data_IF_194452622353
#
_entry.id   IF_194452622353
#
_cell.length_a   1.000
_cell.length_b   1.000
_cell.length_c   1.000
_cell.angle_alpha   90.00
_cell.angle_beta   90.00
_cell.angle_gamma   90.00
#
_symmetry.space_group_name_H-M   'P 1'
#
loop_
_entity.id
_entity.type
_entity.pdbx_description
1 polymer ?
#
# COMPACT_ATOMS: atom_id res chain seq x y z
N UNK A 1 19.62 -18.25 -20.39
CA UNK A 1 18.42 -18.47 -19.20
C UNK A 1 17.00 -17.65 -19.85
N UNK A 2 16.20 -18.89 -19.41
CA UNK A 2 14.85 -17.97 -19.46
C UNK A 2 14.50 -17.29 -18.66
N UNK A 3 13.91 -16.18 -18.81
CA UNK A 3 13.75 -14.50 -17.88
C UNK A 3 12.19 -15.21 -17.17
N UNK A 4 11.50 -16.05 -17.97
CA UNK A 4 10.16 -15.95 -16.78
C UNK A 4 10.71 -16.53 -15.89
N UNK A 5 11.81 -16.99 -15.72
CA UNK A 5 12.03 -17.83 -14.50
C UNK A 5 12.11 -16.67 -12.84
N UNK A 6 12.40 -15.41 -13.68
CA UNK A 6 12.65 -14.17 -12.48
C UNK A 6 11.17 -13.58 -12.65
N UNK A 7 9.70 -14.02 -12.68
CA UNK A 7 8.52 -13.56 -12.42
C UNK A 7 8.70 -12.75 -10.78
N UNK A 8 7.64 -12.01 -10.70
CA UNK A 8 7.07 -11.85 -9.31
C UNK A 8 5.85 -11.91 -9.14
N UNK A 9 5.61 -12.13 -7.71
CA UNK A 9 4.32 -12.69 -7.41
C UNK A 9 3.25 -11.32 -7.40
N UNK A 10 2.11 -11.32 -7.64
CA UNK A 10 0.70 -10.42 -7.89
C UNK A 10 1.03 -9.68 -6.51
N UNK A 11 0.96 -10.15 -4.95
CA UNK A 11 0.86 -9.94 -3.93
C UNK A 11 2.61 -10.42 -3.23
N UNK A 12 2.42 -9.56 -1.98
CA UNK A 12 3.37 -9.32 -0.56
C UNK A 12 3.03 -9.28 0.52
N UNK A 13 3.61 -9.94 1.25
CA UNK A 13 3.31 -10.04 3.04
C UNK A 13 4.66 -9.00 3.25
N UNK A 14 4.36 -7.86 3.46
CA UNK A 14 4.87 -6.62 4.43
C UNK A 14 4.78 -6.90 5.60
N UNK A 15 6.52 -7.20 6.48
CA UNK A 15 6.37 -7.34 7.94
C UNK A 15 6.84 -6.24 8.53
N UNK A 16 5.64 -5.37 8.85
CA UNK A 16 5.70 -4.11 9.68
C UNK A 16 6.78 -4.00 10.33
N UNK A 17 7.55 -2.73 10.40
CA UNK A 17 8.80 -2.36 11.79
C UNK A 17 7.69 -1.41 12.38
N UNK A 18 7.93 -1.43 13.28
CA UNK A 18 7.64 -0.36 14.91
C UNK A 18 8.30 0.55 14.55
N UNK A 19 8.07 1.86 15.32
CA UNK A 19 8.75 3.33 15.27
C UNK A 19 10.31 2.82 15.53
N UNK A 20 10.77 1.93 16.82
CA UNK A 20 12.39 1.64 16.91
C UNK A 20 13.00 0.81 15.93
N UNK A 21 12.02 0.70 14.47
CA UNK A 21 12.77 -0.35 13.10
C UNK A 21 12.85 -1.46 13.35
N UNK A 22 12.40 -1.96 14.92
CA UNK A 22 12.64 -3.67 14.96
C UNK A 22 11.22 -3.86 14.24
N UNK A 23 11.11 -4.92 13.72
CA UNK A 23 9.94 -5.97 13.55
C UNK A 23 8.97 -6.22 13.80
N UNK A 24 7.74 -5.79 13.97
CA UNK A 24 6.50 -6.11 14.99
C UNK A 24 5.57 -8.08 15.16
N UNK A 25 6.19 -8.04 16.09
CA UNK A 25 4.86 -9.47 16.17
C UNK A 25 3.82 -9.15 17.37
N UNK A 26 2.91 -10.11 17.17
CA UNK A 26 1.64 -10.10 17.90
C UNK A 26 1.79 -11.76 18.63
N UNK A 27 1.96 -12.08 19.82
CA UNK A 27 1.82 -13.57 20.48
C UNK A 27 2.82 -14.59 19.70
N UNK A 28 3.78 -13.97 18.93
CA UNK A 28 4.97 -14.66 18.21
C UNK A 28 4.69 -14.58 16.61
N UNK A 29 3.42 -14.27 15.78
CA UNK A 29 3.20 -14.01 14.95
C UNK A 29 3.85 -12.91 14.39
N UNK A 30 4.14 -12.44 12.97
CA UNK A 30 4.92 -11.54 12.38
C UNK A 30 3.17 -10.57 11.88
N UNK A 31 3.54 -9.36 12.41
CA UNK A 31 2.65 -8.23 12.14
C UNK A 31 3.01 -8.07 10.87
N UNK A 32 1.73 -8.14 9.24
CA UNK A 32 1.79 -8.32 8.24
C UNK A 32 1.06 -7.51 7.55
N UNK A 33 1.13 -6.70 6.59
CA UNK A 33 -0.03 -6.06 5.53
C UNK A 33 0.45 -6.65 4.27
N UNK A 34 -0.99 -7.28 3.63
CA UNK A 34 -0.80 -7.70 2.47
C UNK A 34 -1.25 -6.71 1.37
N UNK A 35 -0.56 -6.82 0.07
CA UNK A 35 -0.65 -5.60 -0.64
C UNK A 35 -0.29 -5.85 -1.99
N UNK A 36 -1.27 -5.57 -2.86
CA UNK A 36 -1.04 -5.95 -4.68
C UNK A 36 -0.07 -5.30 -4.83
N UNK A 37 0.76 -5.59 -5.60
CA UNK A 37 2.39 -5.47 -6.01
C UNK A 37 2.34 -4.96 -7.50
N UNK A 38 3.84 -4.58 -7.98
CA UNK A 38 3.53 -4.02 -9.45
C UNK A 38 2.86 -4.67 -10.50
N UNK A 39 3.31 -5.98 -10.49
CA UNK A 39 3.10 -6.38 -11.52
C UNK A 39 1.64 -7.02 -11.39
N UNK A 40 0.67 -6.69 -10.53
CA UNK A 40 -0.77 -6.85 -10.54
C UNK A 40 -1.80 -5.90 -11.25
N UNK A 41 -2.91 -6.62 -11.89
CA UNK A 41 -3.98 -5.66 -12.09
C UNK A 41 -4.44 -4.33 -11.53
N UNK A 42 -4.69 -4.70 -10.28
CA UNK A 42 -5.31 -3.77 -9.08
C UNK A 42 -4.01 -2.81 -9.17
N UNK A 43 -2.92 -2.73 -9.02
CA UNK A 43 -1.93 -1.67 -9.26
C UNK A 43 -1.78 -1.36 -10.39
N UNK A 44 -1.83 -1.85 -11.42
CA UNK A 44 -2.04 -0.84 -12.77
C UNK A 44 -3.23 -0.26 -12.70
N UNK A 45 -4.52 -0.69 -12.30
CA UNK A 45 -5.57 0.35 -11.90
C UNK A 45 -5.35 1.55 -11.25
N UNK A 46 -4.64 1.63 -9.73
CA UNK A 46 -3.93 2.29 -9.47
C UNK A 46 -3.48 3.53 -10.03
N UNK A 47 -2.25 3.05 -10.88
CA UNK A 47 -1.60 3.98 -11.72
C UNK A 47 -2.08 4.53 -12.41
N UNK A 48 -3.16 4.33 -13.30
CA UNK A 48 -3.90 4.48 -14.12
C UNK A 48 -5.19 5.66 -13.74
N UNK A 49 -5.64 5.49 -11.86
CA UNK A 49 -6.39 6.81 -11.44
C UNK A 49 -5.32 7.92 -10.53
N UNK A 50 -4.31 7.12 -10.44
CA UNK A 50 -3.46 8.57 -10.38
C UNK A 50 -2.99 9.60 -11.10
N UNK A 51 -3.16 8.95 -12.86
CA UNK A 51 -2.73 9.27 -13.54
C UNK A 51 -3.65 10.68 -14.06
N UNK A 52 -5.01 9.55 -14.18
CA UNK A 52 -5.97 10.63 -14.50
C UNK A 52 -6.16 11.54 -13.00
N UNK A 53 -5.95 11.33 -12.25
CA UNK A 53 -6.39 12.71 -11.26
C UNK A 53 -5.32 13.30 -11.29
N UNK A 54 -3.89 13.21 -11.97
CA UNK A 54 -2.99 14.67 -12.44
C UNK A 54 -3.53 15.21 -13.73
N UNK A 55 -4.01 14.34 -14.50
CA UNK A 55 -4.41 15.10 -15.51
C UNK A 55 -5.59 16.11 -15.44
N UNK A 56 -6.51 15.36 -14.98
CA UNK A 56 -7.81 16.20 -14.42
C UNK A 56 -7.57 17.56 -13.14
N UNK A 57 -6.62 17.48 -12.32
CA UNK A 57 -5.61 18.63 -11.74
C UNK A 57 -5.39 19.86 -12.73
N UNK A 58 -4.82 19.61 -13.63
CA UNK A 58 -3.96 20.37 -14.89
C UNK A 58 -5.20 21.06 -15.62
N UNK A 59 -5.99 20.35 -15.83
CA UNK A 59 -7.41 20.71 -16.62
C UNK A 59 -8.16 21.57 -15.85
N UNK A 60 -8.42 20.71 -14.42
CA UNK A 60 -9.41 22.34 -13.39
C UNK A 60 -8.69 23.50 -13.40
N UNK A 61 -6.98 23.66 -13.52
CA UNK A 61 -6.17 24.88 -13.49
C UNK A 61 -5.76 25.52 -14.89
N UNK A 62 -6.45 25.48 -15.92
CA UNK A 62 -6.29 26.17 -17.02
C UNK A 62 -5.12 25.37 -17.62
N UNK A 63 -4.74 24.17 -17.56
CA UNK A 63 -3.42 23.64 -18.03
C UNK A 63 -2.43 24.37 -17.37
N UNK A 64 -2.10 25.12 -15.85
CA UNK A 64 -1.21 25.30 -15.53
C UNK A 64 -0.95 24.67 -14.27
N UNK A 65 0.49 23.98 -13.90
CA UNK A 65 1.26 22.81 -13.23
C UNK A 65 -0.41 23.38 -11.31
N UNK A 66 -0.70 22.80 -10.63
CA UNK A 66 -1.09 22.87 -9.32
C UNK A 66 -0.74 22.00 -8.41
N UNK A 67 -0.71 22.10 -7.12
CA UNK A 67 -0.41 20.41 -6.18
C UNK A 67 -1.76 20.75 -5.43
N UNK A 68 -2.03 19.73 -5.14
CA UNK A 68 -3.44 19.35 -4.10
C UNK A 68 -2.95 19.60 -2.86
N UNK A 69 -3.97 20.77 -1.96
CA UNK A 69 -3.43 20.68 -0.36
C UNK A 69 -3.28 19.74 0.27
N UNK A 70 -2.50 19.76 1.36
CA UNK A 70 -1.59 18.45 2.30
C UNK A 70 -2.65 17.36 2.50
N UNK A 71 -3.86 18.52 3.16
CA UNK A 71 -4.96 16.94 3.66
C UNK A 71 -5.40 16.24 2.19
N UNK A 72 -5.55 16.92 1.40
CA UNK A 72 -6.05 16.02 0.07
C UNK A 72 -5.45 15.08 -0.44
N UNK A 73 -4.06 15.44 -0.31
CA UNK A 73 -2.43 14.50 -0.65
C UNK A 73 -2.78 13.46 0.41
N UNK A 74 -2.51 13.84 1.52
CA UNK A 74 -2.99 12.36 2.66
C UNK A 74 -3.85 11.75 2.46
N UNK A 75 -5.04 12.11 2.07
CA UNK A 75 -6.77 11.72 1.65
C UNK A 75 -6.24 10.52 0.27
N UNK A 76 -5.34 10.93 -0.72
CA UNK A 76 -5.02 10.63 -1.84
C UNK A 76 -4.79 9.23 -1.28
N UNK A 77 -3.13 9.17 -0.66
CA UNK A 77 -2.32 8.70 -0.52
C UNK A 77 -2.95 7.43 0.20
N UNK A 78 -4.31 8.00 1.58
CA UNK A 78 -4.47 6.72 2.50
C UNK A 78 -5.45 5.60 1.53
N UNK A 79 -6.45 6.63 0.40
CA UNK A 79 -7.70 5.79 -0.41
C UNK A 79 -6.93 4.91 -1.72
N UNK A 80 -5.25 4.97 -2.07
CA UNK A 80 -5.02 4.71 -2.74
C UNK A 80 -4.27 3.19 -2.45
N UNK A 81 -3.63 3.25 -1.02
CA UNK A 81 -2.93 2.18 -0.17
C UNK A 81 -3.88 1.46 0.33
N UNK A 82 -5.37 1.44 0.12
CA UNK A 82 -6.50 1.03 1.36
C UNK A 82 -6.75 -0.08 -0.27
N UNK A 83 -6.27 0.87 -1.52
CA UNK A 83 -7.37 0.07 -2.96
C UNK A 83 -6.65 -0.82 -3.08
N UNK A 84 -5.28 -1.36 -2.51
CA UNK A 84 -4.30 -1.97 -3.04
C UNK A 84 -4.06 -3.06 -2.06
N UNK A 85 -4.35 -3.05 -0.82
CA UNK A 85 -4.46 -3.59 0.74
C UNK A 85 -5.58 -4.53 0.49
N UNK A 86 -4.93 -6.37 0.30
CA UNK A 86 -5.62 -7.15 0.55
C UNK A 86 -6.09 -7.77 1.75
N UNK A 87 -5.42 -7.49 2.94
CA UNK A 87 -5.73 -8.33 4.28
C UNK A 87 -4.56 -7.57 5.12
N UNK A 88 -5.11 -7.66 6.57
CA UNK A 88 -3.84 -7.44 7.38
C UNK A 88 -4.01 -9.07 8.28
N UNK A 89 -2.71 -8.75 8.72
CA UNK A 89 -2.29 -10.37 9.47
C UNK A 89 -1.85 -9.87 10.64
N UNK A 90 -2.41 -10.66 12.22
CA UNK A 90 -2.09 -10.59 13.48
C UNK A 90 -1.97 -8.64 13.33
N UNK A 91 -2.88 -7.95 13.28
CA UNK A 91 -2.75 -6.44 13.25
C UNK A 91 -3.99 -6.02 13.55
N UNK A 92 -4.88 -5.60 14.93
CA UNK A 92 -5.81 -4.92 15.05
C UNK A 92 -5.52 -3.61 14.66
N UNK A 93 -6.97 -2.60 14.75
CA UNK A 93 -6.90 -1.31 14.65
C UNK A 93 -8.07 -0.82 15.30
N UNK A 94 -7.66 -0.64 16.78
CA UNK A 94 -9.83 -0.57 17.42
C UNK A 94 -10.22 1.16 17.12
N UNK A 95 -9.64 1.85 16.77
CA UNK A 95 -9.95 2.86 16.17
C UNK A 95 -11.08 3.29 15.45
N UNK A 96 -10.90 2.18 14.64
CA UNK A 96 -11.65 1.60 13.14
C UNK A 96 -12.29 0.16 13.38
N UNK A 97 -12.54 -0.04 14.36
CA UNK A 97 -13.03 -2.21 14.99
C UNK A 97 -14.21 -2.36 13.98
N UNK A 98 -15.45 -1.29 13.74
CA UNK A 98 -16.74 -1.40 13.09
C UNK A 98 -16.50 -1.49 11.46
N UNK A 99 -15.15 -0.56 10.90
CA UNK A 99 -14.88 -1.14 9.58
C UNK A 99 -14.42 -1.68 8.82
N UNK A 100 -15.10 -2.54 7.86
CA UNK A 100 -14.08 -3.85 7.17
C UNK A 100 -13.21 -3.55 5.98
N UNK A 101 -12.92 -4.35 4.98
CA UNK A 101 -12.10 -4.21 4.21
C UNK A 101 -11.06 -2.79 3.91
N UNK A 102 -11.57 -2.00 2.64
CA UNK A 102 -11.33 -0.79 1.92
C UNK A 102 -11.15 0.05 3.19
N UNK A 103 -12.31 0.23 4.18
CA UNK A 103 -12.68 1.21 4.73
C UNK A 103 -12.16 1.13 5.95
N UNK A 104 -11.49 0.09 6.74
CA UNK A 104 -10.45 0.07 7.37
C UNK A 104 -9.18 0.19 7.14
N UNK A 105 -8.53 -0.26 6.05
CA UNK A 105 -7.39 -0.01 5.47
C UNK A 105 -7.35 1.51 5.40
N UNK A 106 -8.36 1.82 4.90
CA UNK A 106 -8.18 3.07 4.67
C UNK A 106 -8.23 4.53 5.87
N UNK A 107 -8.61 3.51 6.92
CA UNK A 107 -8.64 4.59 8.21
C UNK A 107 -7.35 4.29 8.78
N UNK A 108 -6.39 3.35 8.66
CA UNK A 108 -5.30 3.10 9.54
C UNK A 108 -4.57 3.89 8.49
N UNK A 109 -4.51 3.88 6.83
CA UNK A 109 -3.13 5.11 6.65
C UNK A 109 -3.53 6.30 6.48
N UNK A 110 -5.03 6.80 7.06
CA UNK A 110 -5.36 7.82 7.74
C UNK A 110 -4.98 8.60 8.90
N UNK A 111 -4.47 7.55 9.56
CA UNK A 111 -3.63 7.74 10.99
C UNK A 111 -2.69 8.32 11.20
N UNK A 112 -2.46 9.64 10.92
CA UNK A 112 -1.11 10.27 11.21
C UNK A 112 0.06 10.02 12.48
N UNK A 113 -0.48 9.06 13.53
CA UNK A 113 0.39 8.78 14.31
C UNK A 113 1.09 7.56 14.09
N UNK A 114 0.25 6.94 13.15
CA UNK A 114 0.60 5.37 12.24
C UNK A 114 0.88 5.54 11.18
N UNK A 115 1.55 6.91 10.73
CA UNK A 115 1.63 7.40 9.23
C UNK A 115 3.25 6.52 8.82
N UNK A 116 3.81 6.02 9.58
CA UNK A 116 5.48 5.28 9.33
C UNK A 116 4.65 3.77 8.69
N UNK A 117 3.68 3.35 8.88
CA UNK A 117 3.05 2.33 8.36
C UNK A 117 2.96 2.12 6.64
N UNK A 118 2.10 3.72 6.57
CA UNK A 118 1.96 3.85 5.07
C UNK A 118 3.33 4.20 3.80
N UNK A 119 4.24 4.57 4.83
CA UNK A 119 5.77 4.72 4.14
C UNK A 119 6.20 3.56 4.12
N UNK A 120 6.36 2.50 4.94
CA UNK A 120 6.75 1.59 4.82
C UNK A 120 6.17 0.59 3.69
N UNK A 121 4.84 0.99 3.38
CA UNK A 121 4.23 0.01 2.41
C UNK A 121 4.25 0.80 0.91
N UNK A 122 4.47 2.05 0.99
CA UNK A 122 5.22 2.52 -0.20
C UNK A 122 6.78 2.29 -0.82
N UNK A 123 7.44 1.96 0.45
CA UNK A 123 8.67 1.72 0.01
C UNK A 123 8.55 0.45 -0.10
N UNK A 124 7.89 -0.46 0.13
CA UNK A 124 8.05 -2.09 -0.24
C UNK A 124 7.53 -2.26 -1.96
N UNK A 125 7.00 -1.17 -2.40
CA UNK A 125 5.86 -1.14 -3.58
C UNK A 125 6.80 -0.96 -4.52
N UNK A 126 7.99 -0.28 -4.26
CA UNK A 126 8.70 0.39 -5.41
C UNK A 126 10.06 -0.90 -5.17
N UNK A 127 10.59 -1.46 -4.22
CA UNK A 127 11.04 -3.00 -4.28
C UNK A 127 10.61 -4.42 -5.05
N UNK A 128 10.88 -3.82 -6.24
CA UNK A 128 10.27 -5.84 -6.62
C UNK A 128 10.60 -6.56 -5.90
N UNK A 129 11.69 -6.82 -5.19
CA UNK A 129 12.22 -7.84 -4.62
C UNK A 129 11.77 -8.23 -3.66
N UNK A 130 10.59 -7.87 -3.04
CA UNK A 130 9.40 -7.99 -1.95
C UNK A 130 8.38 -9.00 -2.41
N UNK A 131 8.46 -8.71 -3.73
CA UNK A 131 7.37 -9.83 -4.76
C UNK A 131 8.17 -10.54 -5.40
N UNK A 132 9.60 -11.10 -5.09
CA UNK A 132 9.51 -12.38 -5.28
C UNK A 132 9.07 -13.60 -4.63
N UNK A 133 8.58 -14.33 -5.75
CA UNK A 133 7.59 -15.27 -5.11
C UNK A 133 8.14 -16.29 -3.93
N UNK A 134 8.08 -16.01 -2.90
CA UNK A 134 8.15 -17.45 -1.80
C UNK A 134 8.20 -18.35 -2.52
N UNK A 135 8.65 -19.30 -2.89
CA UNK A 135 8.94 -20.58 -3.69
C UNK A 135 8.06 -21.11 -3.07
N UNK A 136 6.78 -21.74 -4.10
CA UNK A 136 6.08 -22.75 -3.92
C UNK A 136 6.37 -23.93 -4.35
N UNK A 137 7.45 -24.29 -2.83
CA UNK A 137 7.62 -26.35 -2.11
C UNK A 137 5.99 -27.11 -2.84
N UNK A 138 6.26 -26.91 -4.13
CA UNK A 138 5.16 -28.45 -4.19
C UNK A 138 5.95 -29.71 -3.83
#
# INVERSE_FOLDING_TARGET
MDITTQSVSDTAAIHIKGPDGNYLYDDGKPVRIIVHGPASSVFAELEDRQANRAVKRLNDNDGRPNVAPIAQREAEVADDLASITVAFENLDYPPAAEKHGKDLFRALYADKKLGFIGVQIQKALRDWGNFKGASTVS
#
